data_IF_824455261499
#
_entry.id   IF_824455261499
#
_cell.length_a   1.000
_cell.length_b   1.000
_cell.length_c   1.000
_cell.angle_alpha   90.00
_cell.angle_beta   90.00
_cell.angle_gamma   90.00
#
_symmetry.space_group_name_H-M   'P 1'
#
loop_
_entity.id
_entity.type
_entity.pdbx_description
1 polymer ?
#
# COMPACT_ATOMS: atom_id res chain seq x y z
N UNK A 1 4.02 23.55 14.38
CA UNK A 1 3.76 23.22 15.60
C UNK A 1 5.16 23.33 16.08
N UNK A 2 4.72 23.83 17.74
CA UNK A 2 5.96 24.43 18.32
C UNK A 2 6.96 23.31 18.81
N UNK A 3 7.04 22.07 18.74
CA UNK A 3 7.62 20.76 19.59
C UNK A 3 8.67 20.40 18.18
N UNK A 4 10.45 20.11 18.90
CA UNK A 4 11.26 19.47 17.68
C UNK A 4 11.30 17.98 18.14
N UNK A 5 10.81 17.22 17.42
CA UNK A 5 10.90 15.65 17.54
C UNK A 5 12.68 15.06 16.83
N UNK A 6 12.70 13.46 17.61
CA UNK A 6 13.56 12.94 17.19
C UNK A 6 13.10 11.57 17.25
N UNK A 7 13.67 10.87 16.28
CA UNK A 7 13.45 9.03 16.46
C UNK A 7 14.64 9.06 15.57
N UNK A 8 14.95 7.17 15.46
CA UNK A 8 15.45 6.17 14.78
C UNK A 8 14.99 5.87 14.12
N UNK A 9 15.45 6.46 12.37
CA UNK A 9 14.81 6.31 10.71
C UNK A 9 14.97 5.42 10.30
N UNK A 10 16.26 4.38 10.49
CA UNK A 10 16.52 3.18 10.18
C UNK A 10 16.04 2.11 11.25
N UNK A 11 15.58 0.69 10.58
CA UNK A 11 15.72 -0.30 11.13
C UNK A 11 16.18 -0.41 12.83
N UNK A 12 15.73 -0.77 13.71
CA UNK A 12 16.17 -1.22 14.83
C UNK A 12 17.12 -2.72 15.15
N UNK A 13 18.39 -2.99 14.10
CA UNK A 13 18.82 -4.28 14.19
C UNK A 13 20.11 -4.15 13.89
N UNK A 14 21.06 -4.51 14.41
CA UNK A 14 22.28 -4.55 14.00
C UNK A 14 22.67 -4.49 12.20
N UNK A 15 23.33 -3.13 12.51
CA UNK A 15 23.61 -2.40 11.02
C UNK A 15 24.84 -1.79 10.71
N UNK A 16 25.77 -1.44 9.54
CA UNK A 16 26.61 -0.43 9.64
C UNK A 16 27.03 0.92 9.81
N UNK A 17 25.34 1.62 9.74
CA UNK A 17 24.92 2.78 9.91
C UNK A 17 23.49 2.43 10.49
N UNK A 18 23.62 3.25 11.41
CA UNK A 18 21.92 3.75 12.05
C UNK A 18 21.78 5.35 12.10
N UNK A 19 20.40 5.93 11.25
CA UNK A 19 19.53 7.57 11.28
C UNK A 19 19.32 7.96 12.60
N UNK A 20 19.69 9.23 13.36
CA UNK A 20 18.71 9.75 14.36
C UNK A 20 18.17 10.62 13.71
N UNK A 21 16.84 10.82 13.19
CA UNK A 21 16.19 12.33 12.91
C UNK A 21 15.97 12.92 13.84
N UNK A 22 15.92 14.34 13.55
CA UNK A 22 15.41 15.84 14.25
C UNK A 22 15.16 16.56 13.33
N UNK A 23 13.65 16.49 14.05
CA UNK A 23 12.84 17.79 12.79
C UNK A 23 11.90 18.81 14.16
N UNK A 24 12.36 20.02 13.60
CA UNK A 24 10.96 21.04 14.31
C UNK A 24 11.90 22.21 14.63
N UNK A 25 11.55 23.52 15.13
CA UNK A 25 12.18 24.89 15.16
C UNK A 25 13.47 24.75 16.04
N UNK A 26 13.82 23.71 16.67
CA UNK A 26 15.17 23.62 17.80
C UNK A 26 15.91 22.77 16.97
N UNK A 27 15.90 22.13 15.83
CA UNK A 27 16.53 21.29 15.47
C UNK A 27 17.74 21.73 15.47
N UNK A 28 18.22 22.67 14.72
CA UNK A 28 19.22 23.54 14.77
C UNK A 28 20.06 23.54 16.50
N UNK A 29 19.52 23.91 17.34
CA UNK A 29 19.55 24.29 18.99
C UNK A 29 20.08 22.41 19.70
N UNK A 30 19.12 21.69 19.39
CA UNK A 30 19.79 20.63 19.37
C UNK A 30 20.61 20.03 19.37
N UNK A 31 21.33 20.18 17.99
CA UNK A 31 22.81 19.58 17.76
C UNK A 31 23.84 20.23 17.77
N UNK A 32 23.31 21.62 18.12
CA UNK A 32 24.55 22.69 18.76
C UNK A 32 25.18 22.36 19.72
N UNK A 33 23.90 21.81 20.47
CA UNK A 33 24.56 21.15 22.58
C UNK A 33 25.69 19.70 21.87
N UNK A 34 25.35 19.31 21.02
CA UNK A 34 25.36 17.48 21.48
C UNK A 34 27.06 17.40 20.61
N UNK A 35 26.81 17.83 19.29
CA UNK A 35 28.11 17.84 18.18
C UNK A 35 29.10 18.84 18.37
N UNK A 36 30.12 18.26 18.28
CA UNK A 36 31.63 19.01 18.15
C UNK A 36 32.77 18.18 16.54
N UNK A 37 32.92 19.35 15.97
CA UNK A 37 33.72 18.92 14.84
C UNK A 37 35.02 18.37 15.31
N UNK A 38 35.51 17.21 14.51
CA UNK A 38 37.03 16.90 14.32
C UNK A 38 37.83 18.16 14.68
N UNK A 39 37.85 19.27 14.25
CA UNK A 39 38.64 20.13 15.02
C UNK A 39 38.45 21.15 15.33
N UNK A 40 37.34 20.99 16.16
CA UNK A 40 36.82 22.01 17.30
C UNK A 40 36.92 23.06 16.58
N UNK A 41 36.55 23.94 15.36
CA UNK A 41 36.09 24.99 14.76
C UNK A 41 35.00 25.29 14.20
N UNK A 42 34.21 24.51 13.68
CA UNK A 42 32.72 24.56 13.39
C UNK A 42 31.83 24.73 13.80
N UNK A 43 30.96 25.49 14.09
CA UNK A 43 30.08 25.83 14.76
C UNK A 43 28.74 25.24 13.77
N UNK A 44 27.97 24.11 14.04
CA UNK A 44 27.11 23.14 13.32
C UNK A 44 26.19 24.28 12.95
N UNK A 45 25.58 25.72 14.04
CA UNK A 45 24.28 26.51 13.24
C UNK A 45 25.03 27.47 12.01
N UNK A 46 26.09 27.50 11.65
CA UNK A 46 26.53 28.70 10.90
C UNK A 46 26.78 27.85 9.57
N UNK A 47 26.58 26.27 9.35
CA UNK A 47 26.73 25.69 7.99
C UNK A 47 25.38 25.80 7.13
N UNK A 48 26.14 25.89 5.59
CA UNK A 48 24.79 26.16 4.88
C UNK A 48 24.17 24.52 4.36
N UNK A 49 22.65 24.79 4.17
CA UNK A 49 21.81 23.81 4.12
C UNK A 49 22.68 22.96 3.52
N UNK A 50 21.86 21.27 2.86
CA UNK A 50 21.97 20.40 2.37
C UNK A 50 23.63 20.10 2.54
N UNK A 51 24.54 19.75 3.74
CA UNK A 51 25.44 19.84 3.58
C UNK A 51 26.30 18.73 4.70
N UNK A 52 26.98 17.79 5.18
CA UNK A 52 27.54 16.80 5.57
C UNK A 52 28.77 16.94 6.65
N UNK A 53 28.48 16.95 7.87
CA UNK A 53 29.93 17.25 8.92
C UNK A 53 29.91 16.04 9.83
N UNK A 54 31.39 16.04 9.36
CA UNK A 54 32.09 14.40 10.21
C UNK A 54 32.57 15.67 11.90
N UNK A 55 31.91 14.68 12.44
CA UNK A 55 32.90 14.93 13.95
C UNK A 55 31.75 13.64 15.37
N UNK A 56 31.68 14.53 16.14
CA UNK A 56 31.65 13.41 17.13
C UNK A 56 30.13 13.81 18.03
N UNK A 57 29.20 12.98 18.57
CA UNK A 57 28.30 13.90 19.54
C UNK A 57 29.13 13.34 21.13
N UNK A 58 28.79 14.11 22.22
CA UNK A 58 28.65 13.99 23.41
C UNK A 58 27.50 14.29 24.14
N UNK A 59 27.58 13.22 25.49
CA UNK A 59 26.51 13.81 26.64
C UNK A 59 27.66 14.37 27.46
N UNK A 60 27.77 15.47 27.61
CA UNK A 60 28.22 16.34 28.59
C UNK A 60 29.81 16.50 27.76
N UNK A 61 30.95 15.66 28.78
CA UNK A 61 32.09 15.33 28.41
C UNK A 61 32.52 13.77 27.81
N UNK A 62 31.62 13.05 27.91
CA UNK A 62 31.88 11.97 27.39
C UNK A 62 31.10 11.87 25.54
N UNK A 63 32.18 11.27 24.96
CA UNK A 63 32.08 10.94 23.54
C UNK A 63 30.76 9.45 23.27
N UNK A 64 30.30 9.24 22.93
CA UNK A 64 29.08 8.71 22.50
C UNK A 64 28.86 8.00 21.70
N UNK A 65 29.59 8.48 20.40
CA UNK A 65 29.71 7.96 18.80
C UNK A 65 30.46 9.29 18.10
N UNK A 66 31.19 8.62 16.95
CA UNK A 66 31.71 9.36 16.22
C UNK A 66 30.58 9.14 14.72
N UNK A 67 30.14 10.05 14.20
CA UNK A 67 29.25 11.08 13.46
C UNK A 67 29.14 11.83 11.91
N UNK A 68 28.78 11.33 10.86
CA UNK A 68 28.14 12.32 10.00
C UNK A 68 27.21 12.69 10.53
N UNK A 69 26.83 14.56 10.35
CA UNK A 69 25.83 15.39 10.62
C UNK A 69 25.27 15.48 9.32
N UNK A 70 23.89 15.41 8.97
CA UNK A 70 23.30 16.19 7.61
C UNK A 70 22.66 17.50 8.40
N UNK A 71 22.75 18.35 7.49
CA UNK A 71 22.01 19.32 8.06
C UNK A 71 20.94 20.09 6.82
N UNK A 72 19.73 20.27 7.04
CA UNK A 72 18.94 20.59 6.35
C UNK A 72 17.85 21.80 6.90
N UNK A 73 17.80 22.73 5.93
CA UNK A 73 16.96 24.05 6.82
C UNK A 73 15.57 24.33 5.91
N UNK A 74 14.44 24.50 6.64
CA UNK A 74 13.58 25.07 5.85
C UNK A 74 13.16 25.99 4.73
N UNK A 75 12.73 25.50 4.16
CA UNK A 75 11.13 25.19 3.79
C UNK A 75 11.81 23.76 3.11
N UNK A 76 12.81 23.38 2.34
CA UNK A 76 13.56 22.55 1.56
C UNK A 76 13.71 21.16 2.06
N UNK A 77 12.65 20.52 3.11
CA UNK A 77 13.44 19.49 3.79
C UNK A 77 12.21 18.13 3.86
N UNK A 78 12.30 17.19 4.26
CA UNK A 78 11.12 16.00 4.38
C UNK A 78 9.67 16.71 5.05
N UNK A 79 10.06 17.41 6.10
CA UNK A 79 8.90 18.19 6.96
C UNK A 79 8.57 19.99 6.78
N UNK A 80 9.41 20.07 5.79
CA UNK A 80 9.26 21.35 5.56
C UNK A 80 9.63 22.63 6.83
N UNK A 81 10.33 21.80 7.86
CA UNK A 81 11.26 22.03 9.03
C UNK A 81 12.25 22.28 9.37
N UNK A 82 13.76 22.89 9.74
CA UNK A 82 14.47 22.31 10.04
C UNK A 82 14.70 21.06 10.29
N UNK A 83 15.61 20.08 10.25
CA UNK A 83 15.80 19.05 10.05
C UNK A 83 17.16 18.22 10.51
N UNK A 84 17.93 17.48 10.89
CA UNK A 84 18.99 17.24 11.30
C UNK A 84 19.13 15.26 10.92
N UNK A 85 19.82 14.94 10.36
CA UNK A 85 20.17 13.48 10.55
C UNK A 85 21.53 13.83 10.96
N UNK A 86 21.46 12.21 11.78
CA UNK A 86 22.67 12.10 12.35
C UNK A 86 22.95 9.91 12.01
N UNK A 87 23.92 10.33 11.34
CA UNK A 87 24.47 9.00 10.71
C UNK A 87 25.64 8.26 11.86
N UNK A 88 25.26 7.63 13.04
CA UNK A 88 26.09 6.98 13.31
C UNK A 88 26.24 5.71 13.55
N UNK A 89 26.99 4.64 14.24
CA UNK A 89 27.34 3.36 13.88
C UNK A 89 25.56 2.38 14.52
N UNK A 90 25.46 1.40 13.40
CA UNK A 90 24.29 0.96 13.49
C UNK A 90 24.01 -0.19 14.82
N UNK A 91 24.68 0.30 15.60
CA UNK A 91 24.42 -0.95 16.79
C UNK A 91 22.97 -0.38 17.57
N UNK A 92 22.31 -1.56 17.91
CA UNK A 92 20.99 -0.92 18.64
C UNK A 92 21.53 0.01 19.95
N UNK A 93 22.65 -0.57 20.94
CA UNK A 93 22.91 0.26 22.00
C UNK A 93 23.36 1.79 21.72
N UNK A 94 24.19 1.62 20.83
CA UNK A 94 24.56 2.96 20.26
C UNK A 94 23.88 4.17 19.26
N UNK A 95 23.02 3.64 19.03
CA UNK A 95 21.65 4.23 18.20
C UNK A 95 20.95 5.03 19.60
N UNK A 96 20.14 3.70 20.17
CA UNK A 96 19.53 4.10 22.08
C UNK A 96 20.58 5.68 22.44
N UNK A 97 21.87 5.44 22.67
CA UNK A 97 22.74 6.09 23.29
C UNK A 97 22.34 7.42 22.53
N UNK A 98 22.45 7.45 21.31
CA UNK A 98 22.85 8.98 20.29
C UNK A 98 21.24 9.20 20.62
N UNK A 99 19.92 8.80 20.40
CA UNK A 99 18.92 9.27 20.53
C UNK A 99 18.41 9.41 21.95
N UNK A 100 19.20 8.88 22.96
CA UNK A 100 19.06 9.75 24.62
C UNK A 100 19.52 10.63 24.36
N UNK A 101 20.91 11.06 24.23
CA UNK A 101 21.44 12.42 24.44
C UNK A 101 20.60 13.83 23.67
N UNK A 102 20.20 12.85 22.50
CA UNK A 102 19.09 14.14 21.76
C UNK A 102 17.92 14.46 22.56
N UNK A 103 17.09 13.54 22.87
CA UNK A 103 16.38 13.99 24.15
C UNK A 103 16.50 14.51 25.18
N UNK A 104 17.34 14.53 25.76
CA UNK A 104 17.98 14.74 27.44
C UNK A 104 18.63 16.31 26.42
N UNK A 105 19.11 17.03 25.23
CA UNK A 105 19.02 17.99 25.11
C UNK A 105 18.05 19.01 23.86
N UNK A 106 16.59 18.43 24.23
CA UNK A 106 15.46 19.82 24.21
C UNK A 106 14.74 18.80 22.88
N UNK A 107 15.08 17.77 22.43
CA UNK A 107 13.77 17.04 21.49
C UNK A 107 13.16 16.25 21.90
N UNK A 108 11.69 16.00 21.75
CA UNK A 108 10.92 14.66 22.11
C UNK A 108 10.63 13.24 21.44
N UNK A 109 10.54 12.52 21.64
CA UNK A 109 10.19 11.19 20.94
C UNK A 109 9.32 11.81 19.84
N UNK A 110 9.38 11.16 18.91
CA UNK A 110 8.47 11.19 17.71
C UNK A 110 7.70 10.15 18.19
N UNK A 111 6.24 10.31 18.02
CA UNK A 111 5.18 9.12 17.43
C UNK A 111 5.33 8.51 15.73
N UNK A 112 4.56 7.94 15.94
CA UNK A 112 4.26 6.64 14.65
C UNK A 112 3.67 7.77 13.24
N UNK A 113 4.61 7.58 12.80
CA UNK A 113 4.25 8.42 11.24
C UNK A 113 4.74 10.10 11.45
N UNK A 114 5.03 10.69 12.61
CA UNK A 114 4.73 12.35 12.72
C UNK A 114 6.00 12.77 11.80
N UNK A 115 7.06 12.50 11.47
CA UNK A 115 7.55 13.08 10.47
C UNK A 115 6.90 13.19 9.15
N UNK A 116 5.83 12.25 8.85
CA UNK A 116 5.21 12.51 7.23
C UNK A 116 3.74 13.23 7.48
N UNK A 117 3.81 13.04 9.61
CA UNK A 117 2.39 13.62 9.37
C UNK A 117 2.59 15.33 9.39
N UNK A 118 3.72 16.06 9.72
CA UNK A 118 4.50 17.34 9.52
C UNK A 118 4.36 17.63 8.29
N UNK A 119 5.19 16.66 7.24
CA UNK A 119 4.89 16.85 5.98
C UNK A 119 3.68 17.16 5.26
N UNK A 120 2.79 16.27 5.66
CA UNK A 120 1.14 16.82 5.59
C UNK A 120 0.60 18.39 5.60
N UNK A 121 0.95 18.44 7.60
CA UNK A 121 0.65 19.69 7.76
C UNK A 121 0.78 20.94 7.09
N UNK A 122 2.25 20.65 6.80
CA UNK A 122 3.00 21.81 6.23
C UNK A 122 3.23 21.73 5.19
N UNK A 123 2.08 21.02 4.63
CA UNK A 123 1.96 21.78 2.98
C UNK A 123 2.49 21.06 2.04
N UNK A 124 3.42 20.00 2.29
CA UNK A 124 4.26 19.87 1.51
C UNK A 124 3.47 18.51 0.85
N UNK A 125 3.15 17.41 1.68
CA UNK A 125 2.34 16.44 1.16
C UNK A 125 0.74 16.78 1.01
N UNK A 126 0.05 15.84 0.35
CA UNK A 126 -1.10 16.37 0.72
C UNK A 126 -1.26 14.49 1.38
N UNK A 127 -2.77 14.16 1.74
CA UNK A 127 -3.15 12.56 2.08
C UNK A 127 -2.86 12.02 1.36
N UNK A 128 -2.77 11.69 -0.09
CA UNK A 128 -2.80 10.55 -0.72
C UNK A 128 -1.39 10.85 -1.07
N UNK A 129 -0.46 11.18 -0.75
CA UNK A 129 1.07 11.50 -0.91
C UNK A 129 1.80 10.66 0.01
N UNK A 130 1.31 11.28 1.11
CA UNK A 130 1.50 10.60 2.68
C UNK A 130 1.80 9.46 2.74
N UNK A 131 0.04 9.08 2.18
CA UNK A 131 0.14 7.24 2.41
C UNK A 131 0.91 6.47 1.54
N UNK A 132 0.95 7.35 0.22
CA UNK A 132 2.45 6.10 -0.61
C UNK A 132 3.41 6.26 -0.09
N UNK A 133 3.83 7.13 0.69
CA UNK A 133 5.21 7.08 1.69
C UNK A 133 5.04 5.72 1.99
N UNK A 134 3.84 5.44 2.86
CA UNK A 134 4.10 3.63 3.49
C UNK A 134 4.56 3.02 2.45
N UNK A 135 3.14 3.35 1.32
CA UNK A 135 3.19 2.03 0.19
C UNK A 135 4.63 2.06 -0.26
N UNK A 136 5.39 2.80 -0.58
CA UNK A 136 6.84 2.56 -1.02
C UNK A 136 7.68 1.60 -0.49
N UNK A 137 7.21 2.06 1.05
CA UNK A 137 8.33 1.22 1.92
C UNK A 137 7.93 -0.15 2.23
N UNK A 138 6.52 -0.73 1.98
CA UNK A 138 5.89 -1.66 2.00
C UNK A 138 5.78 -2.53 0.60
N UNK A 139 6.32 -1.85 -0.28
CA UNK A 139 6.10 -2.23 -1.24
C UNK A 139 7.11 -4.19 -1.67
N UNK A 140 6.21 -4.65 -1.84
CA UNK A 140 6.37 -5.98 -1.95
C UNK A 140 6.76 -6.59 -3.24
N UNK A 141 6.79 -5.94 -4.45
CA UNK A 141 7.04 -6.26 -6.06
C UNK A 141 6.94 -4.90 -6.77
N UNK A 142 7.47 -4.86 -7.81
CA UNK A 142 7.74 -3.99 -8.45
C UNK A 142 6.53 -3.09 -9.11
N UNK A 143 5.42 -4.00 -9.37
CA UNK A 143 4.61 -2.88 -9.78
C UNK A 143 3.98 -2.05 -8.09
N UNK A 144 3.61 -2.67 -7.67
CA UNK A 144 3.63 -2.05 -6.37
C UNK A 144 4.53 -0.62 -5.84
N UNK A 145 5.50 -0.96 -6.34
CA UNK A 145 6.85 0.40 -6.07
C UNK A 145 6.67 1.27 -7.15
N UNK A 146 6.40 0.97 -8.28
CA UNK A 146 6.04 1.63 -9.44
C UNK A 146 4.66 2.64 -9.29
N UNK A 147 3.77 2.16 -8.64
CA UNK A 147 2.68 2.45 -8.06
C UNK A 147 2.15 3.30 -7.08
N UNK A 148 2.74 2.69 -5.82
CA UNK A 148 3.46 4.04 -4.81
C UNK A 148 4.47 5.07 -5.42
N UNK A 149 5.26 5.20 -6.31
CA UNK A 149 6.17 6.00 -6.84
C UNK A 149 5.20 7.05 -7.47
N UNK A 150 4.43 6.94 -8.45
CA UNK A 150 3.67 7.32 -9.18
C UNK A 150 2.53 8.21 -8.49
N UNK A 151 1.71 7.57 -7.33
CA UNK A 151 1.02 8.03 -6.12
C UNK A 151 1.90 9.13 -5.27
N UNK A 152 2.76 8.88 -4.90
CA UNK A 152 4.03 9.89 -4.23
C UNK A 152 4.84 10.77 -4.78
N UNK A 153 4.38 11.10 -6.42
CA UNK A 153 4.65 12.05 -7.51
C UNK A 153 3.19 12.80 -7.62
N UNK A 154 2.08 12.42 -7.03
CA UNK A 154 1.10 13.18 -7.20
C UNK A 154 0.14 12.79 -8.40
N UNK A 155 0.39 11.96 -8.79
CA UNK A 155 -0.94 11.25 -10.13
C UNK A 155 -2.10 11.47 -9.73
N UNK A 156 -2.63 11.11 -8.42
CA UNK A 156 -4.14 10.79 -7.63
C UNK A 156 -3.88 12.20 -7.15
N UNK A 157 -3.45 13.29 -6.81
CA UNK A 157 -3.84 14.40 -6.63
C UNK A 157 -3.90 15.40 -7.37
N UNK A 158 -3.43 15.26 -8.65
CA UNK A 158 -3.52 16.16 -10.25
C UNK A 158 -4.97 15.56 -10.50
N UNK A 159 -5.27 14.61 -10.78
CA UNK A 159 -6.42 14.00 -10.86
C UNK A 159 -7.66 14.42 -10.40
N UNK A 160 -7.56 14.01 -9.24
CA UNK A 160 -8.66 14.87 -7.72
C UNK A 160 -8.86 16.25 -7.88
N UNK A 161 -7.92 16.86 -7.82
CA UNK A 161 -7.60 18.64 -8.21
C UNK A 161 -8.91 18.77 -9.80
N UNK A 162 -8.10 18.35 -10.84
CA UNK A 162 -8.83 18.50 -12.08
C UNK A 162 -10.52 18.53 -12.02
N UNK A 163 -10.68 17.12 -11.46
CA UNK A 163 -12.08 16.71 -11.07
C UNK A 163 -12.60 18.45 -10.06
N UNK A 164 -11.98 18.20 -9.30
CA UNK A 164 -12.29 19.28 -7.79
C UNK A 164 -12.23 20.63 -8.59
N UNK A 165 -11.86 21.05 -9.43
CA UNK A 165 -11.61 22.34 -9.92
C UNK A 165 -12.87 22.62 -11.07
N UNK A 166 -13.27 21.62 -11.82
CA UNK A 166 -14.79 21.66 -12.43
C UNK A 166 -15.44 21.97 -12.39
N UNK A 167 -15.90 21.22 -10.69
CA UNK A 167 -16.80 20.80 -9.28
C UNK A 167 -17.15 22.07 -9.26
N UNK A 168 -15.94 23.22 -8.27
CA UNK A 168 -16.16 24.46 -8.12
C UNK A 168 -16.28 25.25 -8.65
N UNK A 169 -15.89 25.63 -9.67
CA UNK A 169 -15.92 26.52 -10.70
C UNK A 169 -17.83 26.11 -11.18
N UNK A 170 -18.38 25.14 -11.35
CA UNK A 170 -19.68 25.24 -11.61
C UNK A 170 -20.61 25.45 -10.56
N UNK A 171 -20.51 25.29 -8.99
CA UNK A 171 -20.64 25.46 -8.02
C UNK A 171 -21.16 27.12 -7.60
N UNK A 172 -19.93 27.75 -7.91
CA UNK A 172 -19.58 29.07 -7.61
C UNK A 172 -20.30 29.86 -8.99
N UNK A 173 -20.67 29.26 -10.13
CA UNK A 173 -21.74 29.90 -11.35
C UNK A 173 -23.14 29.42 -10.84
N UNK A 174 -23.51 28.25 -10.47
CA UNK A 174 -24.74 28.45 -9.77
C UNK A 174 -24.75 29.33 -8.55
N UNK A 175 -23.95 29.32 -7.23
CA UNK A 175 -24.47 30.41 -6.76
C UNK A 175 -24.42 31.98 -6.61
N UNK A 176 -23.72 32.30 -7.80
CA UNK A 176 -23.26 33.45 -7.93
C UNK A 176 -24.62 34.05 -9.20
N UNK A 177 -25.21 33.11 -9.81
CA UNK A 177 -26.62 33.09 -10.95
C UNK A 177 -27.65 33.57 -9.53
N UNK A 178 -28.04 32.11 -8.67
CA UNK A 178 -28.97 32.79 -7.56
C UNK A 178 -29.03 33.79 -6.95
N UNK A 179 -28.05 34.29 -6.80
CA UNK A 179 -27.41 35.77 -6.01
C UNK A 179 -27.86 37.01 -6.84
N UNK A 180 -27.71 36.89 -8.05
CA UNK A 180 -28.02 38.25 -8.84
C UNK A 180 -28.54 37.65 -10.40
N UNK A 181 -29.71 36.92 -10.25
CA UNK A 181 -30.52 36.77 -11.37
C UNK A 181 -30.61 37.86 -12.17
N UNK A 182 -30.57 39.23 -12.22
CA UNK A 182 -31.02 39.76 -12.98
C UNK A 182 -30.04 40.04 -14.04
N UNK A 183 -28.25 39.31 -13.75
CA UNK A 183 -27.28 39.89 -14.77
C UNK A 183 -26.40 38.18 -15.12
N UNK A 184 -27.15 37.19 -14.78
CA UNK A 184 -26.24 35.73 -14.22
C UNK A 184 -28.12 35.05 -15.01
N UNK A 185 -27.31 34.98 -16.30
CA UNK A 185 -28.60 33.68 -16.82
C UNK A 185 -28.43 32.34 -16.66
N UNK A 186 -29.22 31.25 -16.00
CA UNK A 186 -29.24 29.86 -15.92
C UNK A 186 -29.58 28.95 -17.23
N UNK A 187 -30.40 29.97 -18.24
CA UNK A 187 -31.10 29.37 -19.50
C UNK A 187 -30.21 29.01 -20.12
N UNK A 188 -30.58 27.23 -20.34
CA UNK A 188 -30.15 26.32 -21.34
C UNK A 188 -28.43 25.76 -20.05
N UNK A 189 -28.64 26.30 -18.61
CA UNK A 189 -27.12 26.07 -18.09
C UNK A 189 -27.35 24.56 -17.53
N UNK A 190 -28.74 23.74 -17.07
CA UNK A 190 -28.76 22.42 -16.72
C UNK A 190 -28.40 21.53 -17.89
N UNK A 191 -28.58 21.48 -19.41
CA UNK A 191 -27.67 20.95 -20.73
C UNK A 191 -26.06 20.88 -20.68
N UNK A 192 -25.74 22.17 -20.38
CA UNK A 192 -23.83 22.66 -20.19
C UNK A 192 -23.76 21.67 -19.02
N UNK A 193 -24.32 21.46 -17.63
CA UNK A 193 -24.46 20.85 -16.75
C UNK A 193 -23.99 19.42 -16.63
N UNK A 194 -25.05 19.41 -17.45
CA UNK A 194 -25.31 17.98 -17.44
C UNK A 194 -24.57 17.18 -18.21
N UNK A 195 -23.55 17.88 -19.55
CA UNK A 195 -22.27 17.20 -19.94
C UNK A 195 -21.02 17.31 -19.11
N UNK A 196 -20.97 18.37 -18.47
CA UNK A 196 -19.77 18.56 -17.66
C UNK A 196 -20.02 17.25 -16.51
N UNK A 197 -20.76 16.96 -15.98
CA UNK A 197 -21.04 16.31 -14.50
C UNK A 197 -20.84 14.53 -15.45
N UNK A 198 -21.42 14.02 -16.80
CA UNK A 198 -21.37 13.43 -17.21
C UNK A 198 -19.69 12.90 -17.29
N UNK A 199 -19.41 14.17 -17.48
CA UNK A 199 -17.42 14.05 -17.87
C UNK A 199 -16.49 13.29 -16.95
N UNK A 200 -16.89 14.36 -15.99
CA UNK A 200 -16.70 13.98 -14.39
C UNK A 200 -16.81 12.66 -13.79
N UNK A 201 -18.34 12.28 -13.83
CA UNK A 201 -18.59 10.82 -13.60
C UNK A 201 -17.51 9.91 -14.18
N UNK A 202 -17.19 10.04 -15.63
CA UNK A 202 -16.79 9.16 -16.55
C UNK A 202 -15.33 8.93 -15.96
N UNK A 203 -14.25 10.27 -15.43
CA UNK A 203 -13.27 10.24 -15.33
C UNK A 203 -13.43 9.54 -13.79
N UNK A 204 -14.15 9.72 -13.01
CA UNK A 204 -14.52 8.49 -11.82
C UNK A 204 -14.33 7.28 -11.48
N UNK A 205 -15.51 6.74 -12.84
CA UNK A 205 -15.66 5.82 -13.09
C UNK A 205 -14.57 4.53 -13.55
N UNK A 206 -13.21 5.79 -14.43
CA UNK A 206 -11.86 5.27 -14.84
C UNK A 206 -11.40 5.09 -13.60
N UNK A 207 -11.01 5.70 -12.67
CA UNK A 207 -10.34 5.86 -11.70
C UNK A 207 -11.08 4.33 -10.70
N UNK A 208 -11.73 4.22 -10.57
CA UNK A 208 -12.52 3.19 -10.04
C UNK A 208 -12.65 1.58 -10.72
N UNK A 209 -12.72 2.02 -12.13
CA UNK A 209 -11.88 0.31 -12.37
C UNK A 209 -10.60 -0.06 -12.28
N UNK A 210 -9.67 0.83 -11.93
CA UNK A 210 -8.24 0.63 -11.33
C UNK A 210 -8.45 0.15 -9.84
N UNK A 211 -9.30 -0.03 -9.22
CA UNK A 211 -8.88 -0.16 -7.42
C UNK A 211 -9.09 -1.77 -7.38
N UNK A 212 -9.69 -2.55 -8.33
CA UNK A 212 -9.49 -3.90 -7.77
C UNK A 212 -8.27 -4.74 -8.51
N UNK A 213 -7.94 -4.27 -9.39
CA UNK A 213 -5.98 -4.45 -9.45
C UNK A 213 -4.96 -3.87 -8.72
N UNK A 214 -5.55 -2.46 -8.47
CA UNK A 214 -4.42 -1.50 -7.78
C UNK A 214 -4.70 -1.95 -6.39
N UNK A 215 -5.64 -3.06 -5.41
CA UNK A 215 -5.62 -3.90 -4.49
C UNK A 215 -4.82 -4.82 -4.50
N UNK A 216 -4.86 -5.81 -5.76
CA UNK A 216 -4.34 -6.63 -5.63
C UNK A 216 -2.65 -6.49 -5.61
N UNK A 217 -2.27 -5.35 -6.67
CA UNK A 217 -1.03 -4.77 -6.49
C UNK A 217 -0.27 -4.48 -5.16
N UNK A 218 -0.95 -3.87 -4.53
CA UNK A 218 -0.49 -3.97 -3.19
C UNK A 218 -0.49 -4.77 -2.02
N UNK A 219 -1.45 -5.05 -2.26
CA UNK A 219 -1.88 -6.30 -0.76
C UNK A 219 -1.19 -8.02 -1.54
N UNK A 220 -0.88 -7.82 -2.81
CA UNK A 220 -1.45 -9.41 -3.52
C UNK A 220 -2.80 -9.88 -3.30
N UNK A 221 -2.61 -11.37 -4.09
CA UNK A 221 -3.34 -12.21 -4.16
C UNK A 221 -3.38 -12.87 -3.15
N UNK A 222 -4.78 -13.16 -2.05
CA UNK A 222 -4.78 -13.93 -1.38
C UNK A 222 -4.81 -15.37 -1.68
N UNK A 223 -3.92 -16.16 -2.01
CA UNK A 223 -3.91 -17.77 -2.13
C UNK A 223 -3.63 -18.48 -1.47
N UNK A 224 -4.84 -19.82 -1.39
CA UNK A 224 -4.77 -20.68 -0.45
C UNK A 224 -4.25 -22.16 -1.43
N UNK A 225 -3.30 -22.56 -1.13
CA UNK A 225 -3.42 -23.87 -1.99
C UNK A 225 -3.75 -25.40 -1.63
N UNK A 226 -5.04 -26.12 -2.05
CA UNK A 226 -5.73 -27.33 -1.67
C UNK A 226 -5.38 -28.32 -2.10
N UNK A 227 -5.60 -29.67 -1.69
CA UNK A 227 -5.18 -30.57 -1.92
C UNK A 227 -5.32 -32.28 -1.18
N UNK A 228 -5.20 -33.25 -1.67
CA UNK A 228 -5.10 -34.77 -0.56
C UNK A 228 -3.77 -34.57 -0.54
N UNK A 229 -3.56 -35.44 0.95
CA UNK A 229 -2.55 -35.65 1.67
C UNK A 229 -1.18 -36.53 0.78
N UNK A 230 -0.21 -35.79 0.53
CA UNK A 230 0.21 -36.30 -0.31
C UNK A 230 0.58 -36.03 -1.69
N UNK A 231 -0.54 -34.76 -2.20
CA UNK A 231 -0.33 -34.74 -3.53
C UNK A 231 0.70 -33.76 -4.28
N UNK A 232 1.47 -33.23 -3.03
CA UNK A 232 3.09 -32.38 -3.30
C UNK A 232 2.49 -31.00 -3.10
N UNK A 233 1.41 -30.43 -2.17
CA UNK A 233 1.74 -29.05 -1.62
C UNK A 233 2.70 -28.41 -0.93
N UNK A 234 3.30 -29.32 -0.33
CA UNK A 234 4.41 -29.01 0.48
C UNK A 234 5.85 -28.60 -0.24
N UNK A 235 5.70 -29.24 -1.34
CA UNK A 235 6.46 -29.42 -2.42
C UNK A 235 6.39 -28.20 -3.50
N UNK A 236 4.90 -27.75 -3.43
CA UNK A 236 5.20 -26.67 -4.44
C UNK A 236 5.07 -25.43 -3.46
N UNK A 237 4.92 -25.62 -2.63
CA UNK A 237 5.11 -24.27 -1.18
C UNK A 237 6.65 -24.26 -1.48
N UNK A 238 7.66 -24.84 -1.27
CA UNK A 238 8.94 -24.78 -1.33
C UNK A 238 9.35 -24.55 -2.33
N UNK A 239 9.00 -24.94 -3.47
CA UNK A 239 9.28 -24.46 -4.60
C UNK A 239 9.09 -22.98 -5.12
N UNK A 240 7.73 -22.53 -5.04
CA UNK A 240 7.84 -21.13 -4.99
C UNK A 240 8.11 -20.52 -3.97
N UNK A 241 8.19 -20.74 -3.11
CA UNK A 241 9.26 -19.89 -1.69
C UNK A 241 10.75 -19.95 -2.22
N UNK A 242 11.57 -21.07 -2.47
CA UNK A 242 12.56 -21.43 -3.02
C UNK A 242 13.02 -20.47 -4.25
N UNK A 243 12.49 -20.04 -5.48
CA UNK A 243 13.02 -19.38 -5.81
C UNK A 243 12.78 -17.82 -6.31
N UNK A 244 11.91 -17.39 -5.37
CA UNK A 244 10.91 -16.31 -5.10
C UNK A 244 11.26 -15.73 -4.00
N UNK A 245 11.59 -15.45 -2.99
CA UNK A 245 11.36 -15.12 -1.39
C UNK A 245 10.94 -13.46 -1.46
N UNK A 246 9.86 -12.91 -1.72
CA UNK A 246 9.79 -11.73 -1.46
C UNK A 246 10.99 -11.52 -0.08
N UNK A 247 11.58 -10.26 -0.23
CA UNK A 247 12.12 -10.06 1.23
C UNK A 247 11.13 -9.62 2.66
N UNK A 248 11.20 -10.32 3.09
CA UNK A 248 10.16 -10.73 3.81
C UNK A 248 11.08 -9.49 5.16
N UNK A 249 10.52 -8.10 5.00
CA UNK A 249 11.73 -7.87 6.58
C UNK A 249 10.50 -8.17 7.87
N UNK A 250 10.67 -8.81 8.94
CA UNK A 250 11.11 -9.01 9.85
C UNK A 250 10.17 -7.60 10.59
N UNK A 251 9.49 -7.07 10.55
CA UNK A 251 8.93 -5.98 11.20
C UNK A 251 8.39 -6.36 12.16
N UNK A 252 9.31 -6.72 13.84
CA UNK A 252 9.25 -6.58 14.83
C UNK A 252 8.19 -6.01 15.77
N UNK A 253 6.74 -6.54 16.27
CA UNK A 253 5.90 -5.89 16.46
C UNK A 253 4.40 -6.34 16.23
N UNK A 254 4.50 -7.02 15.30
CA UNK A 254 2.56 -7.63 14.37
C UNK A 254 2.89 -9.29 15.48
N UNK A 255 2.67 -9.09 16.65
CA UNK A 255 1.93 -9.90 17.32
C UNK A 255 1.17 -11.48 16.68
N UNK A 256 1.79 -12.78 16.99
CA UNK A 256 1.55 -14.08 17.16
C UNK A 256 -0.06 -14.42 16.60
N UNK A 257 -0.14 -14.33 15.23
CA UNK A 257 -1.43 -14.96 14.77
C UNK A 257 -1.28 -15.28 13.52
N UNK A 258 -1.11 -16.54 12.66
CA UNK A 258 -1.20 -16.87 11.12
C UNK A 258 0.48 -16.38 10.32
N UNK A 259 0.90 -17.12 10.31
CA UNK A 259 2.30 -16.88 9.35
C UNK A 259 1.93 -17.25 7.99
N UNK A 260 1.46 -16.17 7.66
CA UNK A 260 1.14 -15.50 6.22
C UNK A 260 2.86 -15.27 5.02
N UNK A 261 2.87 -16.10 4.09
CA UNK A 261 4.06 -15.95 3.17
C UNK A 261 3.73 -15.18 2.00
N UNK A 262 4.34 -14.30 1.67
CA UNK A 262 4.40 -13.44 0.84
C UNK A 262 5.44 -13.86 -0.41
N UNK A 263 4.82 -14.36 -1.75
CA UNK A 263 5.50 -14.88 -3.12
C UNK A 263 5.36 -14.36 -3.90
N UNK A 264 7.03 -13.78 -4.49
CA UNK A 264 6.83 -13.14 -5.73
C UNK A 264 6.86 -13.74 -6.81
N UNK A 265 6.25 -14.25 -7.97
CA UNK A 265 5.83 -14.98 -9.05
C UNK A 265 5.73 -14.03 -10.26
N UNK A 266 7.04 -13.96 -11.12
CA UNK A 266 7.01 -13.20 -12.14
C UNK A 266 6.66 -11.37 -11.81
N UNK A 267 6.77 -10.64 -10.78
CA UNK A 267 6.39 -9.33 -10.20
C UNK A 267 4.53 -9.76 -9.80
N UNK A 268 3.74 -10.45 -9.32
CA UNK A 268 3.21 -10.68 -9.01
C UNK A 268 3.00 -11.38 -7.69
N UNK A 269 2.45 -10.31 -6.45
CA UNK A 269 3.11 -10.83 -5.01
C UNK A 269 1.70 -12.00 -4.65
N UNK A 270 2.16 -13.31 -4.42
CA UNK A 270 0.90 -14.23 -3.91
C UNK A 270 1.19 -14.02 -2.00
N UNK A 271 -0.07 -13.68 -1.48
CA UNK A 271 -0.43 -14.31 0.08
C UNK A 271 -0.86 -15.49 0.11
N UNK A 272 0.07 -16.34 0.73
CA UNK A 272 -0.38 -17.82 1.19
C UNK A 272 -0.93 -17.69 2.16
N UNK A 273 -2.22 -18.30 2.68
CA UNK A 273 -3.01 -18.07 3.70
C UNK A 273 -2.98 -19.57 4.18
N UNK A 274 -2.96 -19.60 5.41
CA UNK A 274 -2.61 -21.04 5.90
C UNK A 274 -1.80 -21.92 5.98
N UNK A 275 -0.21 -21.67 6.23
CA UNK A 275 0.99 -22.56 5.35
C UNK A 275 1.23 -23.10 6.58
N UNK A 276 0.58 -23.24 7.94
CA UNK A 276 0.43 -24.27 9.00
C UNK A 276 -0.01 -25.38 8.62
N UNK A 277 -1.30 -25.51 8.22
CA UNK A 277 -1.86 -26.34 7.69
C UNK A 277 -0.64 -27.78 6.25
N UNK A 278 0.15 -26.81 5.91
CA UNK A 278 1.24 -27.15 4.43
C UNK A 278 2.43 -27.81 5.11
N UNK A 279 2.76 -26.88 6.28
CA UNK A 279 3.83 -27.22 7.26
C UNK A 279 3.73 -28.84 7.95
N UNK A 280 2.77 -28.79 8.79
CA UNK A 280 2.61 -29.89 9.61
C UNK A 280 2.84 -31.08 8.78
N UNK A 281 3.56 -32.12 8.87
CA UNK A 281 3.64 -33.54 8.89
C UNK A 281 2.81 -34.36 9.38
N UNK A 282 2.52 -35.33 8.84
CA UNK A 282 1.76 -37.22 9.21
C UNK A 282 1.04 -37.06 10.84
N UNK A 283 -0.14 -37.73 10.56
CA UNK A 283 -0.73 -38.83 11.26
C UNK A 283 -1.68 -38.39 11.97
N UNK A 284 -2.05 -36.69 11.85
CA UNK A 284 -3.31 -36.51 12.79
C UNK A 284 -4.68 -35.67 12.15
N UNK A 285 -4.41 -35.17 10.86
CA UNK A 285 -5.22 -34.54 10.45
C UNK A 285 -5.76 -35.08 8.78
N UNK A 286 -6.48 -36.29 8.70
CA UNK A 286 -7.25 -36.24 7.87
C UNK A 286 -8.32 -36.48 7.54
N UNK A 287 -9.01 -36.04 8.75
CA UNK A 287 -10.53 -35.79 8.52
C UNK A 287 -10.85 -34.35 8.76
N UNK A 288 -9.94 -33.39 9.08
CA UNK A 288 -9.65 -31.79 9.60
C UNK A 288 -8.93 -31.09 8.12
N UNK A 289 -8.98 -31.52 6.92
CA UNK A 289 -8.44 -31.14 5.92
C UNK A 289 -9.19 -30.45 4.86
N UNK A 290 -10.42 -31.33 5.01
CA UNK A 290 -11.55 -30.82 3.72
C UNK A 290 -12.67 -29.76 4.39
N UNK A 291 -12.86 -29.68 5.52
CA UNK A 291 -13.82 -28.49 5.91
C UNK A 291 -12.64 -27.50 6.72
N UNK A 292 -11.67 -27.30 6.98
CA UNK A 292 -10.89 -26.36 6.67
C UNK A 292 -10.03 -25.57 5.93
N UNK A 293 -10.61 -26.27 5.02
CA UNK A 293 -10.08 -25.77 3.32
C UNK A 293 -10.67 -25.64 2.67
N UNK A 294 -12.31 -25.80 3.89
CA UNK A 294 -13.30 -25.08 2.59
C UNK A 294 -13.61 -23.63 3.40
N UNK A 295 -13.10 -23.78 4.58
CA UNK A 295 -13.22 -22.25 5.81
C UNK A 295 -12.63 -21.25 5.33
N UNK A 296 -11.12 -21.81 5.16
CA UNK A 296 -10.32 -20.75 4.31
C UNK A 296 -10.07 -20.21 2.91
N UNK A 297 -10.66 -21.27 2.09
CA UNK A 297 -11.18 -20.78 0.59
C UNK A 297 -12.18 -19.85 0.48
N UNK A 298 -12.27 -19.99 1.60
CA UNK A 298 -14.19 -18.81 1.73
C UNK A 298 -13.79 -17.20 1.79
N UNK A 299 -12.84 -17.01 2.19
CA UNK A 299 -11.94 -15.52 1.87
C UNK A 299 -10.47 -15.31 1.23
N UNK A 300 -9.98 -16.80 0.00
CA UNK A 300 -9.10 -16.21 -0.25
C UNK A 300 -9.54 -15.75 -1.88
N UNK A 301 -8.61 -14.91 -2.56
CA UNK A 301 -9.05 -14.33 -3.81
C UNK A 301 -8.53 -15.86 -5.22
N UNK A 302 -7.65 -16.27 -4.56
CA UNK A 302 -7.37 -17.32 -5.72
C UNK A 302 -7.13 -19.01 -4.76
N UNK A 303 -8.05 -19.70 -5.61
CA UNK A 303 -7.44 -20.97 -4.96
C UNK A 303 -6.53 -21.85 -6.01
N UNK A 304 -5.28 -22.42 -5.43
CA UNK A 304 -4.51 -23.61 -6.00
C UNK A 304 -4.50 -24.98 -5.56
N UNK A 305 -5.50 -25.76 -6.43
CA UNK A 305 -5.88 -27.13 -6.43
C UNK A 305 -5.28 -28.16 -6.98
N UNK A 306 -4.06 -28.57 -6.08
CA UNK A 306 -2.75 -29.57 -6.28
C UNK A 306 -3.63 -31.06 -6.39
N UNK A 307 -3.52 -31.60 -8.03
CA UNK A 307 -4.01 -32.99 -8.13
C UNK A 307 -2.65 -33.97 -8.27
N UNK A 308 -2.46 -34.64 -7.64
CA UNK A 308 -1.30 -35.94 -7.71
C UNK A 308 -2.26 -36.78 -9.05
N UNK A 309 -1.55 -36.71 -10.01
CA UNK A 309 -1.65 -37.72 -11.11
C UNK A 309 -1.24 -38.82 -10.95
N UNK A 310 -0.34 -38.94 -10.49
CA UNK A 310 -0.07 -40.75 -10.28
C UNK A 310 -0.62 -41.68 -9.32
N UNK A 311 -2.24 -41.15 -8.93
CA UNK A 311 -3.05 -41.48 -8.32
C UNK A 311 -4.38 -41.40 -8.87
N UNK A 312 -5.38 -42.30 -8.68
CA UNK A 312 -6.47 -42.51 -9.06
C UNK A 312 -7.61 -41.47 -8.37
N UNK A 313 -8.79 -40.51 -8.82
CA UNK A 313 -9.35 -39.51 -8.28
C UNK A 313 -10.18 -40.09 -7.40
N UNK A 314 -10.71 -39.54 -6.46
CA UNK A 314 -11.87 -40.12 -5.10
C UNK A 314 -13.07 -39.26 -4.82
N UNK A 315 -13.47 -39.66 -3.96
CA UNK A 315 -14.58 -38.70 -3.38
C UNK A 315 -14.02 -37.64 -2.72
N UNK A 316 -12.76 -37.64 -2.38
CA UNK A 316 -12.42 -36.34 -1.47
C UNK A 316 -12.04 -35.06 -2.46
N UNK A 317 -11.63 -35.37 -4.42
CA UNK A 317 -11.26 -34.91 -5.38
C UNK A 317 -12.59 -33.89 -5.70
N UNK A 318 -13.73 -35.11 -5.52
CA UNK A 318 -15.43 -34.59 -5.98
C UNK A 318 -15.73 -33.45 -5.11
N UNK A 319 -15.37 -33.32 -3.52
CA UNK A 319 -15.62 -32.67 -3.22
C UNK A 319 -14.82 -31.44 -2.81
N UNK A 320 -13.79 -31.39 -3.52
CA UNK A 320 -13.07 -30.54 -3.68
C UNK A 320 -13.19 -29.93 -4.53
N UNK A 321 -13.45 -30.51 -5.94
CA UNK A 321 -14.11 -29.75 -7.26
C UNK A 321 -15.51 -29.41 -7.08
N UNK A 322 -16.26 -29.76 -6.28
CA UNK A 322 -17.57 -29.35 -5.76
C UNK A 322 -17.55 -27.70 -4.87
N UNK A 323 -16.54 -27.49 -4.34
CA UNK A 323 -16.20 -26.38 -3.49
C UNK A 323 -15.31 -25.46 -4.51
N UNK A 324 -15.06 -25.45 -5.21
CA UNK A 324 -14.09 -25.00 -6.53
C UNK A 324 -14.91 -24.18 -7.53
N UNK A 325 -16.59 -24.65 -7.83
CA UNK A 325 -17.41 -24.29 -8.94
C UNK A 325 -17.42 -22.37 -9.27
N UNK A 326 -17.74 -22.30 -8.01
CA UNK A 326 -18.21 -20.70 -7.51
C UNK A 326 -16.73 -19.39 -7.42
N UNK A 327 -15.46 -20.51 -7.34
CA UNK A 327 -14.04 -19.76 -6.92
C UNK A 327 -13.72 -19.16 -8.30
N UNK A 328 -12.24 -18.15 -7.99
CA UNK A 328 -11.31 -18.13 -8.98
C UNK A 328 -10.07 -19.13 -8.46
N UNK A 329 -10.00 -20.66 -9.43
CA UNK A 329 -9.22 -21.22 -9.21
C UNK A 329 -8.19 -21.75 -10.23
N UNK A 330 -7.31 -22.02 -10.13
CA UNK A 330 -6.18 -23.27 -11.16
C UNK A 330 -6.35 -24.76 -10.81
N UNK A 331 -6.47 -25.23 -11.17
CA UNK A 331 -5.93 -27.14 -11.19
C UNK A 331 -4.70 -27.28 -11.25
N UNK A 332 -3.27 -27.77 -10.29
CA UNK A 332 -2.18 -28.20 -10.98
C UNK A 332 -2.02 -30.02 -10.81
N UNK A 333 -2.11 -30.17 -12.58
CA UNK A 333 -1.97 -31.33 -12.11
C UNK A 333 -0.44 -31.67 -11.64
N UNK A 334 0.36 -31.81 -10.57
CA UNK A 334 1.52 -32.30 -10.33
C UNK A 334 1.84 -33.95 -10.70
N UNK A 335 3.14 -33.76 -10.53
CA UNK A 335 3.97 -35.15 -10.89
C UNK A 335 3.89 -36.09 -11.58
N UNK A 336 3.76 -35.25 -12.54
CA UNK A 336 3.82 -35.17 -14.26
C UNK A 336 5.17 -35.81 -14.67
N UNK A 337 6.54 -36.10 -13.66
CA UNK A 337 7.86 -37.03 -14.04
C UNK A 337 7.16 -38.34 -13.46
N UNK A 338 6.07 -38.89 -13.01
CA UNK A 338 5.84 -40.09 -12.76
C UNK A 338 4.52 -40.70 -14.04
N UNK A 339 4.34 -42.25 -14.06
CA UNK A 339 3.21 -42.39 -14.86
C UNK A 339 1.91 -41.79 -14.51
N UNK A 340 1.06 -41.52 -14.97
CA UNK A 340 -0.28 -40.92 -14.71
C UNK A 340 -0.80 -41.86 -14.64
N UNK A 341 -1.84 -41.90 -13.52
CA UNK A 341 -3.18 -42.96 -13.40
C UNK A 341 -4.42 -42.41 -13.99
N UNK A 342 -4.46 -41.02 -14.03
CA UNK A 342 -5.56 -40.13 -14.23
C UNK A 342 -5.10 -39.28 -15.87
N UNK A 343 -5.96 -39.34 -16.62
CA UNK A 343 -5.47 -38.52 -17.80
C UNK A 343 -5.75 -37.34 -17.83
N UNK A 344 -5.15 -35.84 -18.22
CA UNK A 344 -5.07 -34.78 -18.41
C UNK A 344 -6.82 -34.36 -18.82
N UNK A 345 -7.15 -35.33 -20.29
CA UNK A 345 -7.83 -34.89 -20.35
C UNK A 345 -9.23 -35.07 -19.64
N UNK A 346 -9.57 -36.31 -18.85
CA UNK A 346 -11.03 -36.65 -18.72
C UNK A 346 -10.71 -36.13 -17.20
N UNK A 347 -9.15 -35.19 -16.53
CA UNK A 347 -9.74 -34.13 -15.74
C UNK A 347 -10.14 -33.19 -16.31
N UNK A 348 -10.30 -32.48 -17.43
CA UNK A 348 -10.36 -31.40 -17.88
C UNK A 348 -12.19 -31.56 -18.44
N UNK A 349 -12.18 -32.56 -18.29
CA UNK A 349 -14.18 -33.28 -19.38
C UNK A 349 -14.49 -32.80 -17.57
N UNK A 350 -14.39 -32.83 -16.07
CA UNK A 350 -14.44 -32.37 -14.98
C UNK A 350 -14.52 -31.46 -13.95
N UNK A 351 -13.76 -30.68 -14.28
CA UNK A 351 -13.17 -29.41 -14.16
C UNK A 351 -13.11 -27.98 -14.90
N UNK A 352 -14.34 -27.58 -14.83
CA UNK A 352 -14.41 -25.96 -15.23
C UNK A 352 -13.61 -24.59 -14.95
N UNK A 353 -11.91 -25.35 -14.58
CA UNK A 353 -10.94 -24.25 -14.54
C UNK A 353 -9.62 -24.51 -14.98
N UNK A 354 -8.64 -23.41 -15.29
CA UNK A 354 -7.73 -23.74 -15.89
C UNK A 354 -7.10 -24.95 -15.40
N UNK A 355 -6.45 -26.12 -16.49
CA UNK A 355 -5.30 -27.03 -15.68
C UNK A 355 -4.48 -26.95 -16.54
N UNK A 356 -3.12 -26.99 -15.34
CA UNK A 356 -1.73 -26.84 -15.41
C UNK A 356 -0.90 -28.28 -15.59
N UNK A 357 -0.56 -28.38 -15.94
CA UNK A 357 0.72 -29.94 -15.57
C UNK A 357 1.90 -28.91 -15.22
N UNK A 358 2.16 -29.38 -14.21
CA UNK A 358 3.51 -29.29 -13.26
C UNK A 358 4.42 -30.58 -12.74
N UNK A 359 5.53 -30.46 -12.21
CA UNK A 359 6.37 -31.16 -11.60
C UNK A 359 6.64 -30.59 -10.39
N UNK A 360 6.37 -30.61 -9.42
CA UNK A 360 7.56 -29.59 -8.59
C UNK A 360 8.54 -29.84 -7.88
N UNK A 361 8.89 -31.58 -8.47
CA UNK A 361 10.29 -32.40 -8.46
C UNK A 361 11.20 -31.62 -9.45
N UNK A 362 11.08 -31.35 -10.59
CA UNK A 362 11.70 -30.76 -12.06
C UNK A 362 11.38 -29.47 -11.98
N UNK A 363 10.84 -28.91 -10.90
CA UNK A 363 10.50 -27.72 -11.06
C UNK A 363 10.16 -26.84 -12.55
N UNK A 364 9.20 -27.69 -13.21
CA UNK A 364 8.12 -27.78 -14.32
C UNK A 364 7.02 -26.63 -14.24
N UNK A 365 6.28 -25.70 -15.02
CA UNK A 365 5.20 -25.41 -15.60
C UNK A 365 4.92 -23.97 -14.31
N UNK A 366 5.88 -23.71 -13.65
CA UNK A 366 5.55 -22.72 -13.12
C UNK A 366 5.54 -20.99 -13.89
N UNK A 367 6.16 -21.09 -14.88
CA UNK A 367 5.85 -20.03 -15.76
C UNK A 367 4.35 -19.77 -16.49
N UNK A 368 3.94 -21.34 -16.60
CA UNK A 368 2.42 -20.89 -16.77
C UNK A 368 1.50 -20.57 -16.10
N UNK A 369 1.88 -21.06 -14.76
CA UNK A 369 0.91 -21.00 -13.94
C UNK A 369 1.35 -19.56 -13.31
N UNK A 370 2.22 -18.37 -13.62
CA UNK A 370 2.18 -17.31 -13.49
C UNK A 370 1.34 -16.11 -14.77
N UNK A 371 1.84 -16.72 -15.77
CA UNK A 371 0.89 -16.32 -17.01
C UNK A 371 -0.65 -16.60 -17.03
N UNK A 372 -0.98 -17.67 -16.02
CA UNK A 372 -2.59 -17.79 -15.97
C UNK A 372 -3.06 -16.79 -14.68
N UNK A 373 -2.43 -17.08 -13.56
CA UNK A 373 -2.48 -15.79 -12.57
C UNK A 373 -2.95 -14.30 -13.41
N UNK A 374 -1.64 -14.32 -14.25
CA UNK A 374 -1.86 -12.98 -14.86
C UNK A 374 -3.21 -12.96 -15.84
N UNK A 375 -3.34 -13.46 -16.34
CA UNK A 375 -4.57 -13.70 -17.33
C UNK A 375 -6.07 -13.44 -16.69
N UNK A 376 -5.92 -14.05 -15.34
CA UNK A 376 -7.01 -14.36 -14.10
C UNK A 376 -7.63 -12.90 -13.67
N UNK A 377 -6.25 -12.10 -13.20
CA UNK A 377 -6.56 -11.07 -12.41
C UNK A 377 -6.59 -9.67 -12.73
N UNK A 378 -5.50 -9.57 -13.78
CA UNK A 378 -5.35 -8.50 -14.33
C UNK A 378 -5.89 -8.34 -15.86
N UNK A 379 -7.03 -7.88 -16.12
CA UNK A 379 -8.20 -7.38 -17.27
C UNK A 379 -7.03 -6.85 -18.41
N UNK A 380 -5.93 -6.52 -18.56
CA UNK A 380 -4.98 -5.76 -19.25
C UNK A 380 -3.65 -5.70 -19.23
N UNK A 381 -3.16 -5.23 -20.62
CA UNK A 381 -1.83 -5.28 -20.06
C UNK A 381 -1.35 -3.93 -18.74
N UNK A 382 -1.10 -4.54 -17.71
CA UNK A 382 -0.72 -3.95 -16.83
C UNK A 382 0.24 -2.47 -17.71
N UNK A 383 -0.22 -1.49 -17.82
CA UNK A 383 0.63 -0.64 -18.76
C UNK A 383 1.15 0.10 -17.66
N UNK A 384 2.46 0.61 -17.23
CA UNK A 384 2.80 1.42 -16.12
C UNK A 384 2.79 3.42 -16.91
N UNK A 385 2.13 3.05 -18.50
CA UNK A 385 2.33 3.99 -19.40
C UNK A 385 1.11 4.84 -18.59
N UNK A 386 1.68 6.26 -17.45
CA UNK A 386 0.92 7.08 -16.99
C UNK A 386 -0.70 6.93 -16.57
N UNK A 387 -1.61 5.37 -16.23
CA UNK A 387 -2.20 5.10 -15.57
C UNK A 387 -2.27 5.14 -14.03
N UNK A 388 -3.35 5.66 -13.27
CA UNK A 388 -3.75 5.98 -12.08
C UNK A 388 -4.00 4.85 -11.93
N UNK A 389 -3.77 4.00 -10.68
CA UNK A 389 -4.36 2.84 -9.54
C UNK A 389 -4.66 3.32 -8.46
N UNK A 390 -6.00 3.14 -7.96
CA UNK A 390 -6.43 3.40 -6.90
C UNK A 390 -6.17 2.32 -5.78
N UNK A 391 -5.01 2.28 -4.96
CA UNK A 391 -4.65 1.35 -4.31
C UNK A 391 -5.28 1.05 -2.84
N UNK A 392 -6.20 1.81 -2.41
CA UNK A 392 -6.51 2.50 -0.89
C UNK A 392 -8.00 2.19 -1.04
N UNK A 393 -8.49 1.66 0.04
CA UNK A 393 -10.04 1.28 -0.02
C UNK A 393 -10.79 2.52 0.35
N UNK A 394 -10.00 3.75 1.24
CA UNK A 394 -10.64 5.05 1.79
C UNK A 394 -10.76 5.94 0.26
N UNK A 395 -9.65 5.72 -0.80
CA UNK A 395 -9.64 6.70 -1.87
C UNK A 395 -10.92 5.91 -2.97
N UNK A 396 -11.01 4.71 -2.52
CA UNK A 396 -12.09 3.96 -3.33
C UNK A 396 -13.28 4.62 -2.93
N UNK A 397 -13.74 4.21 -1.67
CA UNK A 397 -15.09 4.80 -0.96
C UNK A 397 -15.51 6.16 -1.40
N UNK A 398 -14.50 7.33 -1.31
CA UNK A 398 -14.44 8.20 -1.92
C UNK A 398 -15.06 8.89 -2.68
N UNK A 399 -14.40 7.90 -3.62
CA UNK A 399 -14.87 7.94 -5.53
C UNK A 399 -16.21 7.46 -5.62
N UNK A 400 -16.42 6.59 -4.65
CA UNK A 400 -17.97 5.94 -4.87
C UNK A 400 -18.82 6.92 -4.30
N UNK A 401 -18.81 7.53 -3.09
CA UNK A 401 -19.34 8.70 -2.81
C UNK A 401 -19.65 9.94 -3.93
N UNK A 402 -18.60 10.08 -4.47
CA UNK A 402 -18.10 11.39 -5.75
C UNK A 402 -19.39 10.56 -6.44
N UNK A 403 -19.38 9.77 -7.39
CA UNK A 403 -19.94 9.48 -7.96
C UNK A 403 -21.44 9.28 -8.11
N UNK A 404 -22.02 9.00 -7.10
CA UNK A 404 -23.02 8.65 -6.20
C UNK A 404 -23.72 10.24 -6.55
N UNK A 405 -23.09 11.19 -6.14
CA UNK A 405 -23.76 12.38 -5.65
C UNK A 405 -23.76 13.41 -7.16
N UNK A 406 -23.26 12.82 -8.17
CA UNK A 406 -22.60 13.62 -9.47
C UNK A 406 -24.21 12.41 -10.21
N UNK A 407 -24.69 11.61 -9.85
CA UNK A 407 -25.67 10.26 -10.57
C UNK A 407 -26.62 10.78 -9.76
N UNK A 408 -27.08 11.62 -8.43
CA UNK A 408 -28.27 12.93 -8.22
C UNK A 408 -28.30 14.00 -8.74
N UNK A 409 -26.96 15.08 -9.17
CA UNK A 409 -27.05 16.11 -9.96
C UNK A 409 -27.60 15.74 -11.19
N UNK A 410 -27.05 14.73 -11.99
CA UNK A 410 -27.83 14.36 -13.50
C UNK A 410 -29.41 13.94 -13.35
N UNK A 411 -29.84 13.54 -12.16
CA UNK A 411 -31.83 12.94 -11.89
C UNK A 411 -32.19 14.61 -11.79
N UNK A 412 -31.41 14.89 -10.96
CA UNK A 412 -32.24 16.31 -10.34
C UNK A 412 -32.48 17.37 -11.68
N UNK A 413 -31.52 17.15 -13.01
CA UNK A 413 -31.54 17.90 -14.11
C UNK A 413 -32.54 17.33 -15.09
N UNK A 414 -32.96 15.81 -15.06
CA UNK A 414 -33.59 15.30 -15.91
C UNK A 414 -34.80 15.45 -15.61
N UNK A 415 -35.14 15.44 -13.67
CA UNK A 415 -36.41 15.44 -13.32
C UNK A 415 -36.85 17.08 -13.35
N UNK A 416 -36.23 18.32 -13.77
CA UNK A 416 -36.26 19.69 -13.81
C UNK A 416 -36.65 20.25 -12.87
N UNK A 417 -35.67 19.60 -11.66
CA UNK A 417 -35.57 20.80 -10.34
C UNK A 417 -34.52 21.62 -10.15
N UNK A 418 -35.02 22.53 -9.46
CA UNK A 418 -34.20 23.99 -9.48
C UNK A 418 -32.77 24.02 -9.08
N UNK A 419 -32.25 24.77 -9.52
CA UNK A 419 -30.80 24.86 -9.77
C UNK A 419 -30.08 24.94 -8.66
N UNK A 420 -30.75 25.21 -7.50
CA UNK A 420 -29.93 25.18 -6.06
C UNK A 420 -30.08 23.06 -5.12
N UNK A 421 -31.07 22.64 -5.89
CA UNK A 421 -30.56 21.18 -5.90
C UNK A 421 -29.20 20.92 -6.25
N UNK A 422 -28.77 21.59 -7.62
CA UNK A 422 -27.71 20.89 -8.37
C UNK A 422 -26.42 20.92 -7.37
N UNK A 423 -26.43 22.21 -6.94
CA UNK A 423 -25.30 23.22 -5.94
C UNK A 423 -25.24 21.68 -4.86
N UNK A 424 -25.90 21.67 -4.32
CA UNK A 424 -26.40 20.59 -2.51
C UNK A 424 -24.83 19.42 -2.83
N UNK A 425 -25.73 18.81 -4.23
CA UNK A 425 -24.91 17.33 -4.88
C UNK A 425 -23.91 17.38 -5.02
N UNK A 426 -23.59 18.68 -5.95
CA UNK A 426 -22.09 18.84 -6.90
C UNK A 426 -21.36 18.94 -5.51
N UNK A 427 -22.21 19.86 -4.42
CA UNK A 427 -20.51 20.23 -3.17
C UNK A 427 -20.59 18.85 -2.15
N UNK A 428 -21.56 17.83 -2.25
CA UNK A 428 -21.21 16.96 -1.94
C UNK A 428 -20.20 15.63 -2.51
N UNK A 429 -20.10 15.85 -3.74
CA UNK A 429 -19.44 15.39 -4.52
C UNK A 429 -17.58 15.90 -4.66
N UNK A 430 -17.92 16.94 -4.38
CA UNK A 430 -16.65 17.67 -4.46
C UNK A 430 -16.16 17.89 -2.69
N UNK A 431 -16.86 17.15 -1.89
CA UNK A 431 -16.13 17.50 -0.16
C UNK A 431 -15.76 15.67 -0.33
N UNK A 432 -16.06 14.75 -1.03
CA UNK A 432 -16.09 13.25 -0.80
C UNK A 432 -14.73 13.24 -1.50
N UNK A 433 -14.32 14.09 -2.62
CA UNK A 433 -13.18 14.04 -3.57
C UNK A 433 -11.85 14.93 -2.96
N UNK A 434 -12.12 16.05 -1.94
CA UNK A 434 -11.65 16.18 -0.83
C UNK A 434 -10.55 15.44 0.13
N UNK A 435 -11.91 14.44 0.94
CA UNK A 435 -10.99 12.87 1.26
C UNK A 435 -10.24 12.75 1.29
N UNK A 436 -9.88 11.96 0.01
CA UNK A 436 -8.67 11.98 -0.26
C UNK A 436 -7.33 12.41 -0.72
N UNK A 437 -7.83 13.88 -0.33
CA UNK A 437 -6.01 14.66 -0.68
C UNK A 437 -6.28 15.39 0.78
N UNK A 438 -7.20 15.00 1.49
CA UNK A 438 -6.62 15.28 2.75
C UNK A 438 -7.74 16.73 3.13
N UNK A 439 -8.24 17.62 2.12
CA UNK A 439 -8.98 18.96 2.60
C UNK A 439 -9.80 19.26 3.33
N UNK A 440 -11.21 18.04 3.60
CA UNK A 440 -12.12 17.82 4.00
C UNK A 440 -12.16 16.81 5.28
N UNK A 441 -10.98 16.00 5.70
CA UNK A 441 -10.95 15.49 6.65
C UNK A 441 -10.17 16.50 7.89
N UNK A 442 -10.64 15.47 9.44
CA UNK A 442 -10.96 16.02 10.49
C UNK A 442 -9.74 15.32 11.11
N UNK A 443 -9.63 16.20 11.82
CA UNK A 443 -8.02 15.61 12.73
C UNK A 443 -7.65 14.14 13.30
N UNK A 444 -8.98 13.57 14.00
CA UNK A 444 -8.89 12.35 14.33
C UNK A 444 -8.80 11.26 13.61
N UNK A 445 -9.05 11.27 12.27
CA UNK A 445 -8.99 10.46 10.64
C UNK A 445 -7.35 10.99 10.63
N UNK A 446 -6.86 11.78 10.39
CA UNK A 446 -5.34 12.25 10.55
C UNK A 446 -4.57 11.48 10.98
N UNK A 447 -4.72 11.43 12.29
CA UNK A 447 -4.59 10.81 13.24
C UNK A 447 -4.35 9.09 13.48
N UNK A 448 -5.31 8.58 13.18
CA UNK A 448 -5.40 6.96 13.13
C UNK A 448 -5.00 7.03 11.86
N UNK A 449 -4.99 7.40 10.51
CA UNK A 449 -3.83 6.88 9.72
C UNK A 449 -2.89 7.12 10.20
N UNK A 450 -2.54 8.48 10.52
CA UNK A 450 -0.62 8.27 10.65
C UNK A 450 -0.58 7.27 11.79
N UNK A 451 -1.17 6.97 12.80
CA UNK A 451 -1.11 5.94 13.81
C UNK A 451 -0.44 4.78 13.43
N UNK A 452 -0.71 4.44 11.93
CA UNK A 452 -0.34 2.76 11.66
C UNK A 452 0.76 3.13 10.79
N UNK A 453 1.70 4.07 10.66
CA UNK A 453 2.89 4.54 9.92
C UNK A 453 3.87 3.83 10.93
N UNK A 454 5.07 3.71 10.19
CA UNK A 454 6.34 3.39 11.27
C UNK A 454 7.39 4.50 11.92
N UNK A 455 7.41 4.44 12.79
CA UNK A 455 8.06 5.11 13.67
C UNK A 455 9.92 5.44 12.88
N UNK A 456 9.95 6.89 13.49
CA UNK A 456 11.37 7.34 12.68
C UNK A 456 10.57 7.63 10.91
N UNK A 457 9.05 7.98 10.36
CA UNK A 457 8.84 8.26 9.43
C UNK A 457 7.61 9.50 9.51
#
# INVERSE_FOLDING_TARGET
>A
MNTTIAAISTAVSASGIGIIRISGPEAMDVISRIYRSKGGKKKIKEVPTHTIHYGYIYDGEEIVDEVLVMVMRAPKTFTGEDTVEIDCHGGVYAMNRVLETVLKNGAKIAGPGEFTKRAFLNGRLDLSQAEAVMDVIQAKNEYALKSSMSQLKGSVQKTIKEIRSDLIYEIAFIESALDDPEHISLEGYPQKLHGIVEKEQKSIEELLKTSTDGKIIREGIETVIVGKPNAGKSSLLNLLVGENKAIVTDIEGTTRDILEEYITLHGITLKIVDTAGIRETEDVVEKIGVSRAREVAKGADLVLYVVDSSTPLDENDEEINEMLKDRKAIVLYNKTDLASAVSMEALKEKINHPLIPISAKEETGIAQLADTIKSMFFSGKISFNDEVYITNARHKEALEEAADSLAMVKQSIEDGMPEDFFSIDLMAAYGSLGKITGEEVGEDLVNEIFSKFCMGK
#
